data_IF_117581470387
#
_entry.id   IF_117581470387
#
_cell.length_a   1.000
_cell.length_b   1.000
_cell.length_c   1.000
_cell.angle_alpha   90.00
_cell.angle_beta   90.00
_cell.angle_gamma   90.00
#
_symmetry.space_group_name_H-M   'P 1'
#
loop_
_entity.id
_entity.type
_entity.pdbx_description
1 polymer ?
#
# COMPACT_ATOMS: atom_id res chain seq x y z
N UNK A 1 15.63 51.59 33.62
CA UNK A 1 15.27 51.57 32.58
C UNK A 1 14.87 50.10 32.81
N UNK A 2 13.71 49.49 32.78
CA UNK A 2 13.65 47.59 32.49
C UNK A 2 13.21 47.82 31.06
N UNK A 3 13.59 46.83 30.22
CA UNK A 3 13.81 46.43 28.57
C UNK A 3 12.85 45.04 29.24
N UNK A 4 11.69 44.95 29.16
CA UNK A 4 10.45 43.42 29.00
C UNK A 4 10.84 42.95 27.98
N UNK A 5 11.51 42.40 27.01
CA UNK A 5 11.24 41.15 25.59
C UNK A 5 10.29 40.29 26.46
N UNK A 6 9.19 40.41 25.24
CA UNK A 6 8.04 39.76 25.26
C UNK A 6 8.49 38.72 23.60
N UNK A 7 8.99 37.32 24.56
CA UNK A 7 8.47 36.28 23.64
C UNK A 7 6.70 35.97 23.33
N UNK A 8 6.81 35.92 21.76
CA UNK A 8 6.05 35.31 21.77
C UNK A 8 5.95 34.11 21.02
N UNK A 9 4.89 33.40 21.70
CA UNK A 9 5.14 32.02 21.61
C UNK A 9 4.25 31.67 20.16
N UNK A 10 4.12 31.65 18.76
CA UNK A 10 3.23 31.40 17.71
C UNK A 10 3.07 29.87 17.87
N UNK A 11 1.62 29.58 18.74
CA UNK A 11 1.35 28.24 18.59
C UNK A 11 0.73 27.68 17.08
N UNK A 12 1.21 26.95 16.62
CA UNK A 12 0.65 26.33 14.96
C UNK A 12 -0.28 25.08 15.26
N UNK A 13 -1.14 25.77 15.02
CA UNK A 13 -2.52 24.84 14.95
C UNK A 13 -2.98 24.12 13.71
N UNK A 14 -1.82 22.54 13.60
CA UNK A 14 -2.01 22.35 12.71
C UNK A 14 -3.36 21.75 12.40
N UNK A 15 -3.98 22.21 11.36
CA UNK A 15 -4.93 21.70 10.75
C UNK A 15 -4.91 19.88 10.27
N UNK A 16 -5.56 19.31 11.23
CA UNK A 16 -5.99 17.37 11.24
C UNK A 16 -6.75 17.92 9.54
N UNK A 17 -6.78 17.87 8.89
CA UNK A 17 -7.89 17.55 7.83
C UNK A 17 -8.66 16.10 7.80
N UNK A 18 -9.62 16.92 7.67
CA UNK A 18 -10.57 15.31 8.17
C UNK A 18 -10.13 14.38 6.69
N UNK A 19 -9.18 13.22 7.26
CA UNK A 19 -8.86 11.93 6.44
C UNK A 19 -10.69 11.07 6.16
N UNK A 20 -11.42 11.43 4.37
CA UNK A 20 -12.22 10.62 4.56
C UNK A 20 -12.12 9.66 4.86
N UNK A 21 -12.47 8.66 5.54
CA UNK A 21 -12.39 7.35 6.26
C UNK A 21 -13.49 6.51 4.88
N UNK A 22 -12.45 5.75 4.17
CA UNK A 22 -13.03 4.79 3.45
C UNK A 22 -14.22 3.70 3.83
N UNK A 23 -15.43 3.87 3.36
CA UNK A 23 -16.15 2.82 3.95
C UNK A 23 -15.50 1.27 3.75
N UNK A 24 -16.12 0.57 5.25
CA UNK A 24 -15.58 -0.98 5.71
C UNK A 24 -15.77 -2.00 4.05
N UNK A 25 -14.56 -2.31 4.33
CA UNK A 25 -14.23 -3.63 3.13
C UNK A 25 -15.67 -4.56 2.88
N UNK A 26 -16.31 -4.71 1.93
CA UNK A 26 -17.49 -6.17 2.33
C UNK A 26 -15.99 -7.61 2.10
N UNK A 27 -16.50 -8.82 2.64
CA UNK A 27 -15.79 -9.73 2.59
C UNK A 27 -16.34 -10.96 2.03
N UNK A 28 -14.97 -11.32 1.21
CA UNK A 28 -15.42 -12.17 0.25
C UNK A 28 -14.70 -13.93 0.78
N UNK A 29 -15.18 -14.96 0.89
CA UNK A 29 -14.48 -15.95 1.45
C UNK A 29 -14.08 -16.52 -0.25
N UNK A 30 -12.48 -17.39 -0.16
CA UNK A 30 -12.29 -17.87 -1.23
C UNK A 30 -12.27 -19.57 -1.07
N UNK A 31 -12.94 -20.02 -2.29
CA UNK A 31 -13.15 -21.06 -2.48
C UNK A 31 -12.96 -21.59 -3.42
N UNK A 32 -11.03 -22.47 -3.99
CA UNK A 32 -10.53 -22.70 -3.09
C UNK A 32 -10.18 -21.57 -1.94
N UNK A 33 -9.43 -21.93 -1.03
CA UNK A 33 -8.35 -21.07 -0.55
C UNK A 33 -7.18 -21.34 -1.40
N UNK A 34 -6.27 -20.12 -1.84
CA UNK A 34 -5.06 -19.57 -2.77
C UNK A 34 -3.80 -19.44 -1.48
N UNK A 35 -2.93 -20.55 -2.22
CA UNK A 35 -1.51 -20.39 -1.36
C UNK A 35 -0.95 -19.25 -2.03
N UNK A 36 -0.35 -18.08 -1.32
CA UNK A 36 0.78 -17.23 -2.13
C UNK A 36 2.17 -17.70 -2.25
N UNK A 37 2.33 -18.70 -1.49
CA UNK A 37 3.61 -19.42 -2.58
C UNK A 37 3.43 -19.59 -4.29
N UNK A 38 2.19 -20.00 -4.55
CA UNK A 38 1.91 -20.06 -6.03
C UNK A 38 1.31 -19.41 -6.84
N UNK A 39 1.69 -18.01 -6.29
CA UNK A 39 1.22 -16.66 -7.51
C UNK A 39 0.53 -16.16 -6.20
N UNK A 40 -0.03 -14.72 -7.19
CA UNK A 40 -0.93 -13.62 -6.80
C UNK A 40 -1.80 -13.92 -6.22
N UNK A 41 -2.28 -13.95 -5.10
CA UNK A 41 -3.73 -13.49 -4.24
C UNK A 41 -4.37 -12.12 -4.38
N UNK A 42 -5.14 -11.45 -5.38
CA UNK A 42 -5.59 -10.99 -5.31
C UNK A 42 -6.55 -10.32 -3.84
N UNK A 43 -5.89 -9.46 -2.90
CA UNK A 43 -6.82 -9.43 -1.79
C UNK A 43 -7.84 -8.46 -1.77
N UNK A 44 -7.90 -7.63 -2.72
CA UNK A 44 -9.16 -6.30 -3.47
C UNK A 44 -9.06 -5.10 -4.35
N UNK A 45 -10.11 -4.47 -4.90
CA UNK A 45 -9.54 -3.57 -5.86
C UNK A 45 -10.94 -2.61 -5.36
N UNK A 46 -10.16 -1.23 -4.70
CA UNK A 46 -11.23 -0.08 -4.47
C UNK A 46 -11.12 1.15 -5.59
N UNK A 47 -11.98 1.86 -5.58
CA UNK A 47 -11.78 3.12 -6.56
C UNK A 47 -11.79 4.28 -5.04
N UNK A 48 -10.79 4.93 -5.11
CA UNK A 48 -11.11 6.41 -3.77
C UNK A 48 -10.29 7.66 -4.86
N UNK A 49 -10.75 8.93 -4.47
CA UNK A 49 -10.53 9.91 -5.70
C UNK A 49 -9.87 9.63 -7.11
N UNK A 50 -10.72 9.01 -7.56
CA UNK A 50 -10.57 8.77 -9.27
C UNK A 50 -9.14 7.72 -9.43
N UNK A 51 -8.46 7.17 -8.10
CA UNK A 51 -7.67 6.24 -8.08
C UNK A 51 -8.05 4.80 -8.06
N UNK A 52 -7.91 3.66 -8.98
CA UNK A 52 -8.15 2.21 -8.69
C UNK A 52 -6.69 2.07 -8.04
N UNK A 53 -6.90 1.31 -6.47
CA UNK A 53 -5.47 0.71 -5.87
C UNK A 53 -6.21 -0.62 -5.77
N UNK A 54 -5.36 -1.76 -6.39
CA UNK A 54 -5.33 -2.83 -6.54
C UNK A 54 -4.19 -3.46 -5.48
N UNK A 55 -4.67 -4.28 -4.08
CA UNK A 55 -3.26 -4.68 -3.15
C UNK A 55 -3.41 -6.30 -3.65
N UNK A 56 -2.77 -7.24 -3.98
CA UNK A 56 -1.90 -8.31 -3.91
C UNK A 56 -0.92 -8.67 -3.12
N UNK A 57 -0.83 -10.20 -2.61
CA UNK A 57 -0.24 -11.01 -1.88
C UNK A 57 0.23 -12.26 -2.08
N UNK A 58 1.86 -11.90 -2.86
CA UNK A 58 2.52 -13.36 -3.25
C UNK A 58 3.32 -13.81 -1.96
N UNK A 59 3.89 -14.98 -2.50
CA UNK A 59 5.31 -15.62 -1.52
C UNK A 59 6.47 -14.66 -1.74
N UNK A 60 7.56 -14.19 -0.30
CA UNK A 60 8.40 -13.62 -0.33
C UNK A 60 9.03 -13.58 -1.62
N UNK A 61 9.79 -12.62 -2.42
CA UNK A 61 10.44 -12.87 -3.56
C UNK A 61 11.62 -12.03 -3.44
N UNK A 62 12.88 -12.65 -3.96
CA UNK A 62 13.57 -11.24 -4.94
C UNK A 62 13.75 -10.44 -5.37
N UNK A 63 14.13 -9.31 -4.74
CA UNK A 63 14.55 -7.90 -6.25
C UNK A 63 15.57 -7.70 -6.42
N UNK A 64 15.52 -7.50 -7.60
CA UNK A 64 16.75 -6.87 -8.09
C UNK A 64 16.83 -5.43 -7.45
N UNK A 65 17.43 -4.70 -7.10
CA UNK A 65 17.73 -3.24 -6.87
C UNK A 65 18.98 -2.85 -6.28
N UNK A 66 18.85 -1.24 -6.65
CA UNK A 66 20.45 -0.67 -6.47
C UNK A 66 20.88 -1.09 -5.03
N UNK A 67 22.33 -1.41 -4.53
CA UNK A 67 22.31 -1.30 -3.21
C UNK A 67 24.04 -0.89 -3.26
N UNK A 68 24.47 -0.83 -2.37
CA UNK A 68 25.75 -0.49 -2.23
C UNK A 68 26.35 0.87 -2.13
N UNK A 69 27.32 1.07 -1.67
CA UNK A 69 28.13 2.43 -2.09
C UNK A 69 29.65 1.91 -2.86
N UNK A 70 29.37 2.20 -4.60
CA UNK A 70 28.69 3.08 -4.90
C UNK A 70 27.79 2.27 -5.24
N UNK A 71 26.58 3.02 -5.77
CA UNK A 71 24.90 1.83 -6.10
C UNK A 71 25.33 1.06 -7.45
N UNK A 72 25.45 -0.03 -6.90
CA UNK A 72 25.32 -1.49 -7.73
C UNK A 72 23.75 -2.60 -8.21
N UNK A 73 23.68 -3.39 -9.17
CA UNK A 73 22.45 -3.76 -8.90
C UNK A 73 22.94 -4.95 -8.61
N UNK A 74 22.35 -5.44 -7.47
CA UNK A 74 22.28 -7.13 -6.32
C UNK A 74 20.77 -7.19 -6.38
N UNK A 75 20.76 -8.69 -6.09
CA UNK A 75 19.82 -9.86 -5.53
C UNK A 75 19.59 -9.12 -4.34
N UNK A 76 18.64 -8.41 -3.44
CA UNK A 76 17.68 -8.76 -2.16
C UNK A 76 17.09 -9.98 -1.79
N UNK A 77 17.17 -10.43 -1.16
CA UNK A 77 16.77 -12.23 -0.89
C UNK A 77 15.28 -11.37 -0.14
N UNK A 78 14.30 -11.79 0.28
CA UNK A 78 13.79 -11.72 1.50
C UNK A 78 14.47 -11.80 2.58
N UNK A 79 14.41 -11.10 3.96
CA UNK A 79 14.62 -11.44 5.22
C UNK A 79 13.95 -12.81 5.43
N UNK A 80 14.68 -13.39 6.62
CA UNK A 80 14.27 -14.25 7.42
C UNK A 80 13.19 -13.90 7.97
N UNK A 81 11.84 -14.72 7.97
CA UNK A 81 10.51 -14.36 8.14
C UNK A 81 9.49 -14.13 7.08
N UNK A 82 10.22 -13.13 6.01
CA UNK A 82 9.51 -12.41 5.22
C UNK A 82 8.96 -13.32 4.15
N UNK A 83 7.63 -13.84 4.57
CA UNK A 83 7.02 -14.73 3.78
C UNK A 83 6.01 -14.40 3.18
N UNK A 84 5.56 -13.47 2.80
CA UNK A 84 5.00 -12.60 2.18
C UNK A 84 5.38 -11.20 1.49
N UNK A 85 5.07 -11.01 -0.22
CA UNK A 85 5.51 -10.48 -0.67
C UNK A 85 4.34 -9.42 -0.89
N UNK A 86 4.00 -8.24 -0.43
CA UNK A 86 2.70 -7.49 -0.58
C UNK A 86 3.39 -6.38 -1.79
N UNK A 87 2.32 -6.24 -2.94
CA UNK A 87 1.93 -5.53 -3.91
C UNK A 87 0.75 -4.41 -4.12
N UNK A 88 1.20 -3.21 -4.68
CA UNK A 88 0.17 -2.07 -4.27
C UNK A 88 0.17 -1.70 -5.74
N UNK A 89 -0.95 -1.42 -6.66
CA UNK A 89 -0.81 -1.26 -7.88
C UNK A 89 -2.10 0.02 -8.14
N UNK A 90 -1.58 1.06 -7.84
CA UNK A 90 -2.23 2.38 -8.19
C UNK A 90 -2.37 2.54 -9.52
N UNK A 91 -3.41 3.25 -10.14
CA UNK A 91 -3.77 2.78 -11.79
C UNK A 91 -4.82 4.00 -11.70
N UNK A 92 -4.77 5.19 -13.11
CA UNK A 92 -5.87 5.80 -13.31
C UNK A 92 -6.77 4.90 -14.18
N UNK A 93 -7.76 4.73 -13.48
CA UNK A 93 -9.03 3.98 -14.03
C UNK A 93 -9.36 4.28 -15.89
N UNK A 94 -9.34 5.87 -16.02
CA UNK A 94 -9.52 6.26 -17.39
C UNK A 94 -8.17 5.51 -18.37
N UNK A 95 -7.51 5.88 -18.25
CA UNK A 95 -6.06 5.77 -19.30
C UNK A 95 -5.84 4.28 -18.74
N UNK A 96 -5.55 3.53 -18.02
CA UNK A 96 -5.43 2.06 -16.97
C UNK A 96 -3.88 2.00 -16.91
N UNK A 97 -3.21 3.39 -16.60
CA UNK A 97 -2.07 3.56 -16.52
C UNK A 97 -1.53 3.41 -15.26
N UNK A 98 -1.07 3.04 -14.75
CA UNK A 98 -0.06 2.91 -13.04
C UNK A 98 0.19 3.82 -12.90
N UNK A 99 0.43 4.60 -11.76
CA UNK A 99 0.53 5.89 -11.62
C UNK A 99 2.15 5.28 -11.57
N UNK A 100 3.43 6.47 -11.36
CA UNK A 100 4.40 5.98 -11.16
C UNK A 100 4.64 7.74 -9.91
N UNK A 101 5.77 7.68 -9.47
CA UNK A 101 6.27 8.42 -8.51
C UNK A 101 5.57 8.70 -7.54
N UNK A 102 4.78 7.68 -6.66
CA UNK A 102 3.76 8.10 -5.45
C UNK A 102 4.46 7.27 -4.38
N UNK A 103 4.88 8.01 -3.31
CA UNK A 103 5.39 7.26 -1.76
C UNK A 103 3.88 6.27 -1.23
N UNK A 104 3.98 4.92 -1.68
CA UNK A 104 3.38 3.85 -1.16
C UNK A 104 3.21 3.41 0.32
N UNK A 105 2.69 3.16 1.40
CA UNK A 105 3.05 2.74 2.85
C UNK A 105 1.58 1.72 2.66
N UNK A 106 1.97 0.63 3.64
CA UNK A 106 1.00 -0.36 3.59
C UNK A 106 1.37 -0.33 5.07
N UNK A 107 0.10 -0.66 5.90
CA UNK A 107 -0.22 -1.46 7.57
C UNK A 107 -1.20 -2.29 7.75
N UNK A 108 -0.96 -3.41 7.91
CA UNK A 108 -2.17 -4.05 8.74
C UNK A 108 -1.89 -4.62 10.02
N UNK A 109 -2.94 -4.59 10.60
CA UNK A 109 -3.27 -5.12 12.29
C UNK A 109 -4.11 -6.40 12.16
N UNK A 110 -3.37 -7.23 12.29
CA UNK A 110 -4.29 -8.71 12.76
C UNK A 110 -4.79 -8.52 13.98
N UNK A 111 -5.49 -8.94 13.94
CA UNK A 111 -7.14 -8.69 14.77
C UNK A 111 -7.02 -10.08 15.84
N UNK A 112 -6.79 -11.14 15.93
CA UNK A 112 -6.34 -12.29 16.25
C UNK A 112 -5.28 -11.21 17.67
N UNK A 113 -3.86 -11.14 17.58
CA UNK A 113 -3.41 -10.82 18.02
C UNK A 113 -2.97 -9.35 18.13
N UNK A 114 -3.46 -8.45 17.73
CA UNK A 114 -3.50 -6.82 17.84
C UNK A 114 -1.89 -6.57 17.29
N UNK A 115 -0.91 -7.41 16.91
CA UNK A 115 0.28 -6.72 16.33
C UNK A 115 0.27 -5.79 15.01
N UNK A 116 0.38 -4.97 14.64
CA UNK A 116 0.65 -4.12 13.53
C UNK A 116 1.72 -4.25 12.44
N UNK A 117 1.90 -4.47 11.34
CA UNK A 117 3.16 -4.49 10.35
C UNK A 117 2.96 -3.02 9.68
N UNK A 118 4.02 -2.54 9.49
CA UNK A 118 4.09 -1.11 8.59
C UNK A 118 5.07 -1.64 8.03
N UNK A 119 5.27 -0.82 6.47
CA UNK A 119 6.25 -0.76 5.45
C UNK A 119 6.22 0.34 4.36
N UNK A 120 7.32 1.01 3.74
CA UNK A 120 6.96 1.90 2.57
C UNK A 120 7.47 0.72 1.18
N UNK A 121 6.71 0.76 0.58
CA UNK A 121 6.74 -0.07 -0.58
C UNK A 121 7.69 0.44 -1.55
N UNK A 122 8.04 -0.15 -2.20
CA UNK A 122 9.33 0.55 -3.29
C UNK A 122 8.90 -0.36 -4.57
N UNK A 123 8.81 0.99 -5.69
CA UNK A 123 8.72 1.02 -6.99
C UNK A 123 9.42 -0.11 -7.53
N UNK A 124 8.90 -1.07 -8.30
CA UNK A 124 9.68 -2.60 -8.67
C UNK A 124 8.60 -2.70 -10.20
N UNK A 125 9.51 -3.66 -10.88
CA UNK A 125 8.69 -3.71 -12.19
C UNK A 125 8.80 -5.40 -12.62
N UNK A 126 8.06 -6.12 -12.77
CA UNK A 126 8.13 -7.22 -13.06
C UNK A 126 7.10 -7.70 -14.35
N UNK A 127 6.30 -9.14 -14.04
CA UNK A 127 5.53 -9.51 -14.94
C UNK A 127 4.39 -8.58 -15.00
N UNK A 128 3.96 -7.74 -14.42
CA UNK A 128 2.76 -7.21 -14.43
C UNK A 128 2.64 -5.72 -14.60
N UNK A 129 4.33 -5.38 -14.87
CA UNK A 129 4.62 -4.17 -14.80
C UNK A 129 4.60 -3.31 -14.10
N UNK A 130 4.66 -2.12 -13.74
CA UNK A 130 4.82 -1.26 -12.66
C UNK A 130 4.06 -1.70 -11.44
N UNK A 131 4.63 -1.78 -10.45
CA UNK A 131 3.13 -1.49 -9.07
C UNK A 131 4.61 -0.94 -7.66
N UNK A 132 4.08 -1.59 -6.52
CA UNK A 132 4.73 -1.06 -5.52
C UNK A 132 5.11 -2.35 -4.41
N UNK A 133 6.67 -2.87 -4.08
CA UNK A 133 6.57 -3.76 -3.21
C UNK A 133 7.05 -3.96 -1.66
N UNK A 134 7.21 -4.54 -0.79
CA UNK A 134 7.36 -5.29 -0.01
C UNK A 134 7.42 -6.31 0.54
N UNK A 135 8.83 -7.03 1.09
CA UNK A 135 8.19 -8.34 1.72
C UNK A 135 8.19 -8.21 3.00
N UNK A 136 6.79 -8.87 4.08
CA UNK A 136 6.78 -8.88 5.26
C UNK A 136 6.40 -10.16 5.66
N UNK A 137 6.74 -10.07 7.06
CA UNK A 137 6.61 -11.29 7.72
C UNK A 137 5.23 -10.86 8.59
N UNK A 138 4.21 -10.33 7.74
CA UNK A 138 2.76 -10.33 8.51
C UNK A 138 3.09 -10.73 9.97
N UNK A 139 2.13 -10.57 10.65
CA UNK A 139 2.01 -11.28 12.29
C UNK A 139 1.39 -12.52 12.46
N UNK A 140 1.95 -13.41 11.41
CA UNK A 140 1.48 -14.70 11.40
C UNK A 140 -0.37 -15.25 11.47
N UNK A 141 -0.84 -16.53 11.54
CA UNK A 141 -2.02 -16.56 11.48
C UNK A 141 -2.87 -15.23 11.56
N UNK A 142 -4.00 -15.43 11.30
CA UNK A 142 -5.30 -14.54 11.27
C UNK A 142 -6.07 -13.69 10.51
N UNK A 143 -7.24 -12.54 11.12
CA UNK A 143 -7.51 -11.64 10.25
C UNK A 143 -6.90 -10.38 10.43
N UNK A 144 -6.70 -9.59 9.41
CA UNK A 144 -6.31 -8.41 8.96
C UNK A 144 -7.03 -7.59 7.98
N UNK A 145 -6.57 -6.64 9.12
CA UNK A 145 -7.24 -4.96 8.59
C UNK A 145 -5.96 -4.42 8.23
N UNK A 146 -5.89 -4.24 6.73
CA UNK A 146 -4.78 -3.59 5.89
C UNK A 146 -5.69 -1.82 6.15
N UNK A 147 -4.40 -1.01 5.61
CA UNK A 147 -3.95 0.27 5.20
C UNK A 147 -2.95 -0.01 4.20
N UNK A 148 -3.52 1.00 3.13
CA UNK A 148 -2.79 1.39 2.01
C UNK A 148 -2.95 2.52 1.89
N UNK A 149 -1.67 3.22 1.30
CA UNK A 149 -1.17 5.33 1.67
C UNK A 149 -0.86 5.28 0.27
N UNK A 150 -1.06 6.09 -0.84
CA UNK A 150 -1.14 6.25 -1.85
C UNK A 150 -0.79 7.66 -1.95
N UNK A 151 0.89 8.20 -1.56
CA UNK A 151 1.17 9.89 -1.53
C UNK A 151 0.20 10.36 -2.75
N UNK A 152 0.53 11.69 -2.74
CA UNK A 152 0.31 12.82 -4.37
C UNK A 152 1.45 12.41 -4.85
N UNK A 153 1.87 12.04 -6.14
CA UNK A 153 2.26 11.52 -7.02
C UNK A 153 2.93 12.57 -7.91
N UNK A 154 4.84 12.82 -7.63
CA UNK A 154 5.27 13.98 -7.76
C UNK A 154 5.28 14.38 -9.72
N UNK A 155 4.86 13.75 -10.00
CA UNK A 155 4.64 14.23 -12.30
C UNK A 155 4.27 15.08 -12.21
N UNK A 156 4.55 15.95 -13.16
CA UNK A 156 4.18 17.22 -13.91
C UNK A 156 2.63 16.56 -14.57
N UNK A 157 1.66 17.91 -14.50
CA UNK A 157 0.11 17.29 -14.98
C UNK A 157 -0.17 18.84 -15.92
N UNK A 158 -1.03 18.51 -16.83
CA UNK A 158 -1.66 19.65 -17.57
C UNK A 158 -2.68 19.84 -17.16
N UNK A 159 -2.89 21.27 -17.70
CA UNK A 159 -4.19 22.27 -17.13
C UNK A 159 -5.33 21.13 -16.52
N UNK A 160 -5.89 20.66 -17.49
CA UNK A 160 -7.30 19.88 -17.64
C UNK A 160 -7.34 18.43 -16.67
N UNK A 161 -6.07 18.57 -16.29
CA UNK A 161 -5.83 16.93 -15.17
C UNK A 161 -4.80 17.75 -13.56
N UNK A 162 -4.95 18.83 -13.59
CA UNK A 162 -3.82 19.54 -12.59
C UNK A 162 -4.09 19.25 -10.72
N UNK A 163 -5.77 18.87 -11.13
CA UNK A 163 -6.70 18.63 -9.72
C UNK A 163 -6.55 17.20 -9.53
N UNK A 164 -5.98 16.15 -10.30
CA UNK A 164 -5.80 14.61 -10.12
C UNK A 164 -5.02 14.58 -8.86
N UNK A 165 -5.08 13.49 -8.11
CA UNK A 165 -4.13 13.39 -6.97
C UNK A 165 -3.33 14.28 -6.48
N UNK A 166 -3.87 15.74 -6.20
CA UNK A 166 -2.96 16.64 -5.27
C UNK A 166 -3.22 16.22 -3.76
N UNK A 167 -3.93 15.53 -3.13
CA UNK A 167 -3.62 15.02 -1.49
C UNK A 167 -3.67 13.07 -2.00
N UNK A 168 -2.84 12.76 -0.51
CA UNK A 168 -2.73 11.31 -0.70
C UNK A 168 -3.86 11.08 -0.10
N UNK A 169 -4.28 9.84 -1.05
CA UNK A 169 -5.57 8.70 -1.15
C UNK A 169 -5.07 7.37 -0.42
N UNK A 170 -6.24 7.17 0.56
CA UNK A 170 -6.05 6.15 1.73
C UNK A 170 -7.20 5.33 1.53
N UNK A 171 -7.06 3.84 1.40
CA UNK A 171 -7.87 3.11 1.51
C UNK A 171 -7.53 1.83 2.29
N UNK A 172 -8.35 0.86 2.93
CA UNK A 172 -8.64 -0.23 3.53
C UNK A 172 -8.78 -1.34 3.18
N UNK A 173 -8.49 -2.50 3.60
CA UNK A 173 -8.38 -3.89 2.80
C UNK A 173 -8.39 -4.89 4.12
N UNK A 174 -9.45 -6.22 3.75
CA UNK A 174 -9.25 -6.72 4.46
C UNK A 174 -8.94 -8.59 3.82
N UNK A 175 -8.14 -9.02 4.55
CA UNK A 175 -7.56 -10.49 4.44
C UNK A 175 -7.38 -11.48 5.59
N UNK A 176 -7.71 -12.94 5.35
CA UNK A 176 -7.55 -14.24 6.14
C UNK A 176 -5.86 -14.47 6.12
N UNK A 177 -5.39 -15.09 6.81
CA UNK A 177 -3.80 -15.85 6.98
C UNK A 177 -4.34 -17.28 7.69
N UNK A 178 -4.06 -18.20 6.43
CA UNK A 178 -3.70 -19.35 7.22
C UNK A 178 -2.72 -19.96 7.06
N UNK A 179 -1.17 -19.95 7.68
CA UNK A 179 -0.01 -20.07 7.34
C UNK A 179 0.22 -19.38 5.95
N UNK A 180 0.51 -19.76 4.98
CA UNK A 180 1.20 -18.92 3.50
C UNK A 180 -0.25 -18.85 2.33
N UNK A 181 -1.32 -19.08 3.52
CA UNK A 181 -2.68 -19.35 2.64
C UNK A 181 -3.34 -18.03 2.69
N UNK A 182 -4.25 -17.51 1.71
CA UNK A 182 -5.19 -16.43 1.93
C UNK A 182 -6.35 -17.30 1.96
N UNK A 183 -7.54 -16.72 3.03
CA UNK A 183 -9.21 -17.67 2.75
C UNK A 183 -10.13 -16.58 3.03
N UNK A 184 -9.63 -15.38 2.96
CA UNK A 184 -10.63 -14.53 3.10
C UNK A 184 -10.37 -12.80 2.14
N UNK A 185 -10.89 -12.42 1.54
CA UNK A 185 -10.06 -11.37 1.01
C UNK A 185 -11.07 -10.39 1.07
N UNK A 186 -11.31 -8.76 0.57
CA UNK A 186 -12.15 -7.84 0.41
C UNK A 186 -12.67 -8.13 -1.09
N UNK A 187 -13.92 -7.97 -1.08
CA UNK A 187 -14.40 -8.14 -2.00
C UNK A 187 -14.34 -7.21 -3.56
N UNK A 188 -13.63 -7.50 -4.26
CA UNK A 188 -12.82 -6.58 -5.17
C UNK A 188 -13.92 -5.97 -6.02
N UNK A 189 -13.93 -4.83 -6.51
CA UNK A 189 -14.29 -4.15 -7.50
C UNK A 189 -13.76 -5.07 -8.96
N UNK A 190 -14.95 -5.07 -10.06
CA UNK A 190 -14.70 -5.09 -10.93
C UNK A 190 -13.44 -4.70 -11.39
N UNK A 191 -12.82 -5.56 -12.33
CA UNK A 191 -11.79 -4.67 -13.56
C UNK A 191 -12.17 -4.06 -14.16
N UNK A 192 -11.71 -2.92 -14.56
CA UNK A 192 -12.06 -1.65 -15.31
C UNK A 192 -12.01 -2.01 -16.92
N UNK A 193 -13.36 -2.17 -17.59
CA UNK A 193 -13.01 -2.52 -18.59
C UNK A 193 -12.77 -1.11 -19.24
#
# INVERSE_FOLDING_TARGET
MNIATRIIATLACGLIAPVSLAAEPKVKLLSPAQDTAKGAVLIGRTLVDKMSITLEIEGGESMWMQMGKPPMWMEKKPAKGDLFHVEVKPVDPVSKTRIPYAEITFSAINNSNKKKVMGTLHPSWGGSGLHYAWNTPLAGDGVYDATVTVGAPTFSRTEKNKDFWTKPVVTKFHFKVAGTTIVEVSEPLPELQ
#
